data_IF_999211049288
#
_entry.id   IF_999211049288
#
_cell.length_a   1.000
_cell.length_b   1.000
_cell.length_c   1.000
_cell.angle_alpha   90.00
_cell.angle_beta   90.00
_cell.angle_gamma   90.00
#
_symmetry.space_group_name_H-M   'P 1'
#
loop_
_entity.id
_entity.type
_entity.pdbx_description
1 polymer ?
#
# COMPACT_ATOMS: atom_id res chain seq x y z
N UNK A 1 -0.63 -5.58 15.61
CA UNK A 1 -0.17 -4.59 14.33
C UNK A 1 0.44 -5.29 13.16
N UNK A 2 -0.06 -4.76 11.99
CA UNK A 2 0.50 -5.24 10.79
C UNK A 2 1.09 -3.91 10.39
N UNK A 3 2.36 -4.56 9.70
CA UNK A 3 2.66 -3.41 8.62
C UNK A 3 3.21 -3.88 7.52
N UNK A 4 2.08 -3.54 6.10
CA UNK A 4 2.06 -3.34 4.74
C UNK A 4 3.32 -2.82 4.20
N UNK A 5 4.34 -3.46 3.30
CA UNK A 5 5.50 -2.76 2.81
C UNK A 5 6.08 -3.54 2.05
N UNK A 6 7.26 -2.97 1.41
CA UNK A 6 7.91 -3.04 0.43
C UNK A 6 9.57 -3.11 0.90
N UNK A 7 10.46 -4.34 -0.13
CA UNK A 7 11.63 -4.11 0.92
C UNK A 7 12.67 -3.33 0.57
N UNK A 8 12.27 -3.16 -0.93
CA UNK A 8 13.17 -1.68 -1.09
C UNK A 8 12.38 -0.29 -0.59
N UNK A 9 11.59 -0.28 -0.16
CA UNK A 9 11.62 1.04 0.32
C UNK A 9 11.72 1.44 1.26
N UNK A 10 12.56 2.87 1.46
CA UNK A 10 13.34 3.01 2.38
C UNK A 10 12.38 4.11 3.22
N UNK A 11 11.78 4.25 3.67
CA UNK A 11 10.48 5.43 4.37
C UNK A 11 9.62 3.60 4.70
N UNK A 12 9.40 3.27 4.15
CA UNK A 12 9.00 1.82 5.21
C UNK A 12 10.35 1.10 5.94
N UNK A 13 11.09 0.81 5.56
CA UNK A 13 12.25 0.29 6.26
C UNK A 13 12.36 0.96 7.70
N UNK A 14 12.81 2.39 7.32
CA UNK A 14 12.63 3.16 8.66
C UNK A 14 11.34 3.35 9.81
N UNK A 15 10.21 2.86 9.06
CA UNK A 15 8.81 2.62 10.12
C UNK A 15 8.82 1.12 10.24
N UNK A 16 9.56 0.46 9.76
CA UNK A 16 9.50 -1.00 10.77
C UNK A 16 10.63 -1.05 12.11
N UNK A 17 11.57 -0.43 11.69
CA UNK A 17 12.79 0.19 12.31
C UNK A 17 12.53 0.04 13.91
N UNK A 18 11.71 1.80 13.82
CA UNK A 18 10.83 2.20 14.66
C UNK A 18 9.87 1.54 15.04
N UNK A 19 9.21 0.55 15.13
CA UNK A 19 8.20 -0.41 15.39
C UNK A 19 8.66 -1.62 15.83
N UNK A 20 9.81 -1.47 15.96
CA UNK A 20 10.44 -3.04 16.02
C UNK A 20 10.12 -3.47 17.64
N UNK A 21 10.30 -2.67 18.27
CA UNK A 21 9.62 -3.00 19.77
C UNK A 21 8.27 -3.54 19.88
N UNK A 22 7.61 -3.27 19.20
CA UNK A 22 6.15 -3.28 19.27
C UNK A 22 5.66 -5.12 18.50
N UNK A 23 6.96 -5.29 17.71
CA UNK A 23 6.50 -6.89 17.23
C UNK A 23 5.82 -6.88 16.35
N UNK A 24 5.62 -6.09 15.19
CA UNK A 24 4.79 -6.25 14.20
C UNK A 24 4.68 -7.35 13.12
N UNK A 25 3.47 -7.59 12.82
CA UNK A 25 3.46 -9.11 11.89
C UNK A 25 3.99 -7.95 10.37
N UNK A 26 4.66 -8.21 9.61
CA UNK A 26 4.82 -7.76 8.43
C UNK A 26 4.63 -8.35 7.31
N UNK A 27 4.14 -7.80 6.12
CA UNK A 27 3.87 -8.28 4.92
C UNK A 27 4.52 -7.37 3.92
N UNK A 28 5.19 -8.50 2.78
CA UNK A 28 5.55 -7.54 1.75
C UNK A 28 4.30 -7.25 0.85
N UNK A 29 4.05 -6.51 -0.05
CA UNK A 29 3.03 -6.91 -0.38
C UNK A 29 3.25 -7.27 -2.27
N UNK A 30 4.67 -6.79 -2.51
CA UNK A 30 4.98 -7.80 -3.80
C UNK A 30 5.08 -9.32 -3.62
N UNK A 31 5.32 -9.71 -2.48
CA UNK A 31 5.67 -11.23 -2.42
C UNK A 31 4.51 -11.52 -1.71
N UNK A 32 3.14 -11.37 -1.31
CA UNK A 32 2.16 -11.76 -0.88
C UNK A 32 1.72 -10.45 -0.90
N UNK A 33 0.72 -10.72 -2.25
CA UNK A 33 -0.21 -9.47 -2.49
C UNK A 33 -1.23 -9.11 -1.66
N UNK A 34 -2.09 -8.23 -1.31
CA UNK A 34 -3.03 -7.63 -0.72
C UNK A 34 -4.45 -8.22 -1.19
N UNK A 35 -5.12 -9.10 -0.37
CA UNK A 35 -6.39 -9.47 -1.13
C UNK A 35 -7.35 -8.42 -1.37
N UNK A 36 -8.07 -8.62 -2.57
CA UNK A 36 -8.81 -7.56 -2.94
C UNK A 36 -10.26 -7.16 -2.44
N UNK A 37 -11.16 -8.03 -1.80
CA UNK A 37 -11.45 -7.26 -0.59
C UNK A 37 -11.15 -6.59 0.21
N UNK A 38 -9.82 -6.90 0.87
CA UNK A 38 -9.66 -5.80 1.57
C UNK A 38 -8.86 -4.38 1.18
N UNK A 39 -8.48 -4.69 0.04
CA UNK A 39 -8.23 -3.47 -1.04
C UNK A 39 -9.81 -2.25 -1.27
N UNK A 40 -10.53 -3.13 -1.81
CA UNK A 40 -11.90 -2.20 -1.86
C UNK A 40 -12.22 -2.13 -0.54
N UNK A 41 -11.93 -2.52 0.59
CA UNK A 41 -12.36 -1.93 1.83
C UNK A 41 -11.69 -0.78 2.24
N UNK A 42 -10.45 -0.58 1.74
CA UNK A 42 -9.36 0.77 2.34
C UNK A 42 -10.32 1.73 1.25
N UNK A 43 -10.24 1.11 -0.25
CA UNK A 43 -10.81 2.25 -1.21
C UNK A 43 -11.69 2.84 -0.70
N UNK A 44 -12.51 2.09 -0.12
CA UNK A 44 -14.16 2.97 0.37
C UNK A 44 -13.91 3.79 1.70
N UNK A 45 -12.78 3.27 2.48
CA UNK A 45 -12.52 4.11 3.95
C UNK A 45 -11.66 5.44 3.78
N UNK A 46 -10.42 5.05 3.01
CA UNK A 46 -9.49 5.88 2.82
C UNK A 46 -10.01 7.06 1.52
N UNK A 47 -10.24 6.44 0.19
CA UNK A 47 -10.27 6.91 -1.03
C UNK A 47 -8.69 6.24 -1.72
N UNK A 48 -9.05 6.59 -3.30
CA UNK A 48 -8.07 6.10 -4.06
C UNK A 48 -6.80 7.63 -4.09
N UNK A 49 -7.63 8.51 -3.77
CA UNK A 49 -6.44 9.51 -3.74
C UNK A 49 -5.35 9.80 -2.52
N UNK A 50 -5.89 8.59 -1.74
CA UNK A 50 -5.13 8.33 -0.65
C UNK A 50 -4.16 7.10 -0.55
N UNK A 51 -4.81 6.57 -1.45
CA UNK A 51 -3.86 5.15 -1.20
C UNK A 51 -3.09 5.23 -2.46
N UNK A 52 -3.54 5.17 -3.45
CA UNK A 52 -2.61 5.21 -4.65
C UNK A 52 -1.48 6.41 -4.70
N UNK A 53 -0.11 6.00 -4.66
CA UNK A 53 1.22 6.54 -4.78
C UNK A 53 1.41 7.52 -6.16
N UNK A 54 0.34 8.28 -6.51
CA UNK A 54 0.94 9.09 -7.88
C UNK A 54 2.75 9.35 -7.63
N UNK A 55 3.28 9.67 -7.02
CA UNK A 55 4.50 9.80 -7.28
C UNK A 55 5.52 8.40 -7.32
N UNK A 56 5.09 7.74 -7.49
CA UNK A 56 5.99 6.67 -7.69
C UNK A 56 5.96 6.12 -9.01
N UNK A 57 7.09 5.61 -9.68
CA UNK A 57 7.45 5.55 -10.48
C UNK A 57 6.85 4.74 -11.57
N UNK A 58 6.37 3.62 -10.62
CA UNK A 58 4.96 2.62 -11.55
C UNK A 58 3.89 3.53 -12.04
N UNK A 59 3.22 4.70 -11.48
CA UNK A 59 2.55 5.69 -11.71
C UNK A 59 2.82 6.23 -13.09
N UNK A 60 4.15 6.75 -13.21
CA UNK A 60 4.64 7.92 -14.18
C UNK A 60 4.65 7.25 -15.10
N UNK A 61 4.96 5.35 -14.92
CA UNK A 61 5.18 4.25 -16.19
C UNK A 61 3.75 3.89 -16.75
N UNK A 62 2.49 4.30 -16.06
CA UNK A 62 1.13 3.65 -16.75
C UNK A 62 0.48 5.05 -17.70
N UNK A 63 0.21 4.24 -18.92
CA UNK A 63 -0.61 5.42 -20.05
C UNK A 63 -1.68 5.84 -19.22
N UNK A 64 -2.30 7.24 -19.90
CA UNK A 64 -3.46 8.28 -19.36
C UNK A 64 -4.30 6.70 -19.54
N UNK A 65 -4.53 6.41 -20.34
CA UNK A 65 -5.81 5.16 -20.57
C UNK A 65 -5.86 4.60 -19.34
N UNK A 66 -4.30 3.92 -18.98
CA UNK A 66 -4.47 3.12 -17.64
C UNK A 66 -4.59 3.65 -16.31
N UNK A 67 -4.24 5.41 -15.94
CA UNK A 67 -4.20 6.09 -14.78
C UNK A 67 -6.24 6.60 -15.02
N UNK A 68 -6.65 6.72 -15.90
CA UNK A 68 -8.06 6.65 -15.73
C UNK A 68 -9.07 5.36 -15.31
N UNK A 69 -8.27 4.01 -15.30
CA UNK A 69 -8.92 2.99 -15.03
C UNK A 69 -9.22 3.17 -13.57
N UNK A 70 -10.08 1.65 -12.94
CA UNK A 70 -10.46 1.38 -12.10
C UNK A 70 -9.65 1.53 -11.06
N UNK A 71 -9.27 1.63 -10.22
CA UNK A 71 -8.45 1.83 -9.02
C UNK A 71 -8.24 0.80 -8.27
N UNK A 72 -9.47 -0.12 -7.98
CA UNK A 72 -8.76 -1.43 -7.23
C UNK A 72 -8.27 -2.44 -8.56
N UNK A 73 -8.62 -2.52 -9.69
CA UNK A 73 -8.13 -2.96 -10.89
C UNK A 73 -6.28 -2.25 -10.46
N UNK A 74 -6.18 -1.30 -10.74
CA UNK A 74 -4.77 -0.90 -10.87
C UNK A 74 -3.82 -1.25 -9.31
N UNK A 75 -4.42 -1.22 -8.38
CA UNK A 75 -4.02 -1.60 -6.95
C UNK A 75 -3.52 -3.23 -6.85
N UNK A 76 -4.55 -4.17 -7.53
CA UNK A 76 -4.39 -5.35 -7.68
C UNK A 76 -3.22 -5.72 -8.65
N UNK A 77 -3.61 -5.20 -9.55
CA UNK A 77 -2.23 -5.47 -10.99
C UNK A 77 -0.35 -4.98 -10.88
N UNK A 78 -0.89 -3.74 -9.93
CA UNK A 78 0.43 -3.19 -9.16
C UNK A 78 0.66 -3.04 -7.97
N UNK A 79 0.82 -3.90 -7.50
CA UNK A 79 1.26 -3.50 -5.57
C UNK A 79 2.26 -2.00 -5.38
N UNK A 80 3.18 -1.79 -6.22
CA UNK A 80 4.14 -1.06 -5.85
C UNK A 80 3.30 0.13 -6.26
N UNK A 81 2.10 0.65 -6.30
CA UNK A 81 1.40 1.65 -7.12
C UNK A 81 0.54 1.77 -5.00
N UNK A 82 0.60 1.17 -4.53
CA UNK A 82 -0.18 1.24 -3.07
C UNK A 82 0.89 2.27 -2.24
N UNK A 83 0.13 3.01 -1.68
CA UNK A 83 1.17 3.95 -0.73
C UNK A 83 1.57 3.36 0.41
N UNK A 84 2.72 3.33 0.87
CA UNK A 84 3.33 2.77 1.49
C UNK A 84 4.37 3.29 2.16
N UNK A 85 4.65 2.85 4.12
CA UNK A 85 4.08 1.69 4.78
C UNK A 85 2.29 2.21 4.81
N UNK A 86 1.57 1.04 4.98
CA UNK A 86 0.35 1.24 5.34
C UNK A 86 0.73 0.27 6.71
N UNK A 87 -0.03 1.03 8.19
CA UNK A 87 0.17 0.11 9.64
C UNK A 87 -1.18 0.36 10.10
N UNK A 88 -1.72 -1.42 10.01
CA UNK A 88 -3.05 -1.34 10.32
C UNK A 88 -2.57 -1.87 12.24
N UNK A 89 -3.50 -0.78 13.21
CA UNK A 89 -4.12 -1.75 14.71
C UNK A 89 -5.21 -1.46 14.42
N UNK A 90 -5.70 -3.14 14.73
CA UNK A 90 -7.03 -3.11 14.76
C UNK A 90 -7.62 -3.22 13.73
N UNK A 91 -8.94 -2.09 13.82
CA UNK A 91 -9.81 -1.74 12.60
C UNK A 91 -8.96 -0.52 12.10
N UNK A 92 -8.16 0.18 12.55
CA UNK A 92 -7.66 1.45 12.18
C UNK A 92 -6.70 0.89 10.93
N UNK A 93 -6.40 1.73 9.91
CA UNK A 93 -5.32 1.95 9.18
C UNK A 93 -4.71 3.03 8.89
N UNK A 94 -3.41 3.59 9.02
CA UNK A 94 -2.42 4.12 9.24
C UNK A 94 -1.66 4.69 7.57
N UNK A 95 -1.52 5.51 6.58
CA UNK A 95 -0.84 5.50 5.37
C UNK A 95 -0.27 6.64 5.63
N UNK A 96 1.24 6.43 5.28
CA UNK A 96 2.20 7.02 5.01
C UNK A 96 1.86 8.70 4.22
#
# INVERSE_FOLDING_TARGET
MKVYHLKTCDTCRKAIKALSHHDPELQDVRAEPIAEAILSRWLKTVGADVLVNRKSATWRGLSDNDRAGNPLHLLSTHPTLIKQPIIKNNNTIHIN
#
